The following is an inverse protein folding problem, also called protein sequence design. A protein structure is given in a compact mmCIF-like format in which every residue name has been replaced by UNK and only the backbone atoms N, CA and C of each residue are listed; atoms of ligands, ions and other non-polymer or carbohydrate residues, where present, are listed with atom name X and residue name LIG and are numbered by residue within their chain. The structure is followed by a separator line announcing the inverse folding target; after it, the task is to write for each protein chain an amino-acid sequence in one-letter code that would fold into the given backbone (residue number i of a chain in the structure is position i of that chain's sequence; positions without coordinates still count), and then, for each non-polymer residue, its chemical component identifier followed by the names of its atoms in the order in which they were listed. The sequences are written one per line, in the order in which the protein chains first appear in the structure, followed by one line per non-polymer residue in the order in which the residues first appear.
data_IF_350767914685
#
_entry.id   IF_350767914685
#
_cell.length_a   1.000
_cell.length_b   1.000
_cell.length_c   1.000
_cell.angle_alpha   90.00
_cell.angle_beta   90.00
_cell.angle_gamma   90.00
#
_symmetry.space_group_name_H-M   'P 1'
#
loop_
_entity.id
_entity.type
_entity.pdbx_description
1 polymer ?
#
# COMPACT_ATOMS: atom_id res chain seq x y z
N UNK A 1 -6.49 10.52 -21.50
CA UNK A 1 -7.07 10.17 -20.44
C UNK A 1 -7.20 9.25 -19.82
N UNK A 2 -6.68 9.32 -18.35
CA UNK A 2 -6.32 8.07 -17.45
C UNK A 2 -7.12 7.08 -17.12
N UNK A 3 -7.03 6.09 -17.35
CA UNK A 3 -7.84 4.87 -16.76
C UNK A 3 -7.96 4.53 -15.62
N UNK A 4 -8.81 4.78 -14.71
CA UNK A 4 -8.81 4.25 -13.40
C UNK A 4 -9.11 2.83 -13.47
N UNK A 5 -8.13 1.80 -13.12
CA UNK A 5 -8.76 0.64 -13.34
C UNK A 5 -8.68 -0.12 -12.29
N UNK A 6 -9.32 -1.74 -11.86
CA UNK A 6 -9.24 -2.05 -10.53
C UNK A 6 -8.53 -3.52 -10.85
N UNK A 7 -7.52 -3.06 -9.66
CA UNK A 7 -6.31 -4.21 -10.12
C UNK A 7 -6.76 -5.41 -9.09
N UNK A 8 -6.11 -6.33 -9.12
CA UNK A 8 -6.31 -7.85 -8.38
C UNK A 8 -5.40 -7.79 -7.36
N UNK A 9 -5.59 -8.52 -6.14
CA UNK A 9 -4.74 -8.59 -5.29
C UNK A 9 -4.29 -10.24 -5.18
N UNK A 10 -3.73 -10.96 -5.39
CA UNK A 10 -3.41 -12.84 -5.20
C UNK A 10 -2.83 -12.51 -4.10
N UNK A 11 -3.47 -12.08 -2.87
CA UNK A 11 -3.75 -13.22 -2.03
C UNK A 11 -5.21 -13.95 -1.64
N UNK A 12 -4.93 -15.40 -1.56
CA UNK A 12 -6.29 -15.99 -1.28
C UNK A 12 -7.76 -15.78 -0.39
N UNK A 13 -7.69 -14.15 -0.26
CA UNK A 13 -8.70 -13.25 0.08
C UNK A 13 -9.10 -12.40 -0.86
N UNK A 14 -8.98 -12.53 -2.00
CA UNK A 14 -9.24 -12.36 -3.36
C UNK A 14 -11.32 -11.97 -3.20
N UNK A 15 -11.63 -13.31 -2.86
CA UNK A 15 -12.89 -13.20 -2.88
C UNK A 15 -14.04 -12.20 -1.52
N UNK A 16 -13.05 -12.12 -1.00
CA UNK A 16 -13.41 -11.53 0.32
C UNK A 16 -13.38 -9.86 0.83
N UNK A 17 -12.40 -9.56 -0.35
CA UNK A 17 -12.01 -8.19 -0.51
C UNK A 17 -11.92 -7.52 -2.11
N UNK A 18 -13.02 -6.37 -2.09
CA UNK A 18 -13.13 -6.11 -3.07
C UNK A 18 -11.89 -5.19 -3.79
N UNK A 19 -11.83 -5.33 -5.18
CA UNK A 19 -10.33 -4.79 -5.73
C UNK A 19 -9.96 -2.81 -5.58
N UNK A 20 -8.84 -2.66 -5.47
CA UNK A 20 -8.42 -1.06 -5.33
C UNK A 20 -8.16 -0.65 -6.48
N UNK A 21 -8.26 0.34 -6.31
CA UNK A 21 -8.55 1.51 -7.59
C UNK A 21 -6.49 1.60 -7.90
N UNK A 22 -6.52 1.67 -9.28
CA UNK A 22 -4.81 1.95 -9.66
C UNK A 22 -5.05 2.39 -11.22
N UNK A 23 -4.31 3.37 -11.39
CA UNK A 23 -3.87 4.13 -12.42
C UNK A 23 -3.19 3.18 -13.37
N UNK A 24 -3.98 3.17 -14.58
CA UNK A 24 -2.95 2.54 -16.01
C UNK A 24 -2.24 3.20 -16.74
N UNK A 25 -1.29 3.12 -17.29
CA UNK A 25 -0.76 3.92 -18.30
C UNK A 25 -0.05 2.71 -19.48
N UNK A 26 -0.36 2.47 -20.31
CA UNK A 26 0.49 1.92 -21.35
C UNK A 26 0.88 -0.01 -20.97
N UNK A 27 0.06 -0.19 -20.18
CA UNK A 27 -0.09 -1.87 -19.47
C UNK A 27 0.79 -1.48 -18.20
N UNK A 28 1.10 -0.72 -17.91
CA UNK A 28 1.52 -0.68 -16.43
C UNK A 28 0.27 0.11 -15.77
N UNK A 29 0.23 -0.71 -14.15
CA UNK A 29 -0.35 0.12 -12.84
C UNK A 29 0.31 0.78 -12.13
N UNK A 30 -0.38 1.36 -11.46
CA UNK A 30 0.61 2.08 -10.30
C UNK A 30 -0.40 2.77 -9.32
N UNK A 31 -0.09 1.99 -8.24
CA UNK A 31 -0.95 2.21 -6.68
C UNK A 31 -1.45 3.53 -6.14
N UNK A 32 -1.96 4.68 -7.28
CA UNK A 32 -2.52 5.49 -7.60
C UNK A 32 -4.05 5.84 -7.59
N UNK A 33 -4.92 6.74 -7.35
CA UNK A 33 -5.93 6.97 -6.96
C UNK A 33 -6.43 8.48 -6.61
N UNK A 34 -7.30 8.94 -7.27
CA UNK A 34 -8.29 10.66 -6.69
C UNK A 34 -7.85 10.14 -5.07
N UNK A 35 -7.75 9.50 -4.10
CA UNK A 35 -8.04 9.62 -2.94
C UNK A 35 -6.48 8.90 -2.06
N UNK A 36 -6.05 8.00 -2.66
CA UNK A 36 -4.86 6.70 -1.83
C UNK A 36 -3.60 6.82 -2.84
N UNK A 37 -2.66 7.53 -2.89
CA UNK A 37 -1.22 6.76 -3.50
C UNK A 37 -0.37 6.20 -2.51
N UNK A 38 0.18 5.02 -2.92
CA UNK A 38 1.40 4.22 -2.69
C UNK A 38 2.77 4.23 -2.77
N UNK A 39 3.55 4.88 -2.17
CA UNK A 39 4.66 4.83 -2.39
C UNK A 39 5.47 3.65 -1.90
N UNK A 40 6.52 2.80 -2.42
CA UNK A 40 7.94 1.90 -1.95
C UNK A 40 8.72 2.92 -1.52
N UNK A 41 9.30 2.85 -0.55
CA UNK A 41 10.33 3.43 0.11
C UNK A 41 11.63 3.09 0.03
N UNK A 42 11.77 1.94 -0.44
CA UNK A 42 12.79 0.93 -0.80
C UNK A 42 14.11 0.71 0.65
N UNK A 43 13.58 1.00 1.71
CA UNK A 43 14.36 0.64 3.03
C UNK A 43 14.74 2.69 2.99
N UNK A 44 14.69 3.00 1.94
CA UNK A 44 15.07 4.43 1.99
C UNK A 44 14.20 5.81 3.05
N UNK A 45 13.96 6.73 3.52
CA UNK A 45 13.20 7.88 4.57
C UNK A 45 13.11 8.57 3.91
N UNK A 46 13.88 9.15 2.59
CA UNK A 46 13.07 10.13 1.79
C UNK A 46 12.52 9.94 0.73
N UNK A 47 13.08 9.50 -0.38
CA UNK A 47 12.78 8.71 -1.65
C UNK A 47 11.48 8.55 -1.82
N UNK A 48 10.18 8.60 -2.29
CA UNK A 48 9.08 8.38 -2.91
C UNK A 48 9.02 7.61 -4.34
N UNK A 49 9.29 6.33 -4.51
CA UNK A 49 8.99 6.07 -5.22
C UNK A 49 7.11 5.37 -5.32
N UNK A 50 6.75 5.79 -6.44
CA UNK A 50 5.03 5.56 -6.71
C UNK A 50 5.23 4.23 -7.34
N UNK A 51 4.39 3.38 -6.47
CA UNK A 51 4.45 2.09 -6.80
C UNK A 51 3.65 1.70 -7.96
N UNK A 52 4.73 0.55 -8.86
CA UNK A 52 4.56 0.35 -10.52
C UNK A 52 4.33 -1.25 -10.37
N UNK A 53 3.45 -1.45 -10.72
CA UNK A 53 3.91 -3.13 -11.68
C UNK A 53 2.99 -3.49 -12.93
N UNK A 54 3.17 -4.44 -13.60
CA UNK A 54 2.18 -4.81 -14.46
C UNK A 54 0.70 -5.60 -14.60
N UNK A 55 -0.24 -4.54 -14.56
CA UNK A 55 -1.48 -4.44 -14.42
C UNK A 55 -2.12 -6.05 -14.01
N UNK A 56 -1.27 -7.39 -14.70
CA UNK A 56 -2.44 -8.45 -14.37
C UNK A 56 -2.52 -8.65 -12.59
N UNK A 57 -1.16 -8.24 -12.32
CA UNK A 57 -0.64 -8.58 -10.59
C UNK A 57 0.21 -7.93 -9.92
N UNK A 58 0.21 -7.93 -9.15
CA UNK A 58 1.02 -7.31 -8.14
C UNK A 58 1.75 -8.31 -6.83
N UNK A 59 2.96 -8.76 -7.60
CA UNK A 59 3.25 -9.84 -6.31
C UNK A 59 4.68 -9.19 -5.63
N UNK A 60 5.03 -7.50 -5.70
CA UNK A 60 5.34 -7.37 -5.52
C UNK A 60 5.43 -6.69 -3.67
N UNK A 61 6.11 -7.07 -2.73
CA UNK A 61 7.24 -8.07 -2.96
C UNK A 61 7.25 -8.22 -1.67
N UNK A 62 7.43 -9.93 -1.15
CA UNK A 62 7.36 -10.38 -0.04
C UNK A 62 8.13 -9.83 0.79
N UNK A 63 7.97 -9.53 2.02
CA UNK A 63 9.29 -9.27 3.11
C UNK A 63 8.41 -9.70 4.59
N UNK A 64 9.67 -10.72 5.16
CA UNK A 64 9.20 -10.92 6.16
C UNK A 64 7.91 -11.81 6.82
N UNK A 65 7.61 -12.63 5.86
CA UNK A 65 6.53 -13.35 5.61
C UNK A 65 5.12 -12.75 5.61
N UNK A 66 5.19 -11.05 5.04
CA UNK A 66 3.90 -10.41 4.39
C UNK A 66 4.26 -11.16 2.95
N UNK A 67 3.35 -11.35 2.25
CA UNK A 67 3.26 -11.32 0.61
C UNK A 67 3.44 -10.17 0.14
N UNK A 68 2.40 -9.09 0.10
CA UNK A 68 2.93 -7.88 -0.53
C UNK A 68 2.09 -6.45 0.39
N UNK A 69 3.06 -6.00 1.15
CA UNK A 69 2.37 -5.02 2.41
C UNK A 69 2.02 -3.54 1.36
N UNK A 70 2.45 -3.69 -0.02
CA UNK A 70 2.27 -2.67 -0.71
C UNK A 70 0.41 -2.48 -1.06
N UNK A 71 0.58 -4.16 -1.53
CA UNK A 71 -1.00 -3.90 -1.23
C UNK A 71 -2.08 -3.68 -0.60
N UNK A 72 -1.74 -4.66 0.52
CA UNK A 72 -2.04 -4.46 1.94
C UNK A 72 -2.48 -2.76 2.24
N UNK A 73 -1.58 -1.92 2.18
CA UNK A 73 -1.39 -0.78 3.04
C UNK A 73 -2.36 0.11 1.44
N UNK A 74 -2.61 -0.50 0.32
CA UNK A 74 -3.30 0.51 -0.50
C UNK A 74 -4.69 0.39 -0.03
N UNK A 75 -4.66 -1.13 -0.29
CA UNK A 75 -6.62 -1.64 -0.15
C UNK A 75 -6.65 -1.15 1.12
N UNK A 76 -5.95 -1.16 2.34
CA UNK A 76 -6.99 -0.60 3.84
C UNK A 76 -6.80 0.97 3.60
N UNK A 77 -5.94 1.59 3.14
CA UNK A 77 -6.25 3.18 3.04
C UNK A 77 -7.55 3.17 2.19
N UNK A 78 -7.94 3.20 1.51
CA UNK A 78 -9.23 2.86 0.52
C UNK A 78 -10.28 2.07 1.25
N UNK A 79 -10.18 1.52 2.32
CA UNK A 79 -11.09 1.02 2.87
C UNK A 79 -11.55 2.21 4.19
N UNK A 80 -10.21 2.50 4.32
CA UNK A 80 -10.88 3.81 5.46
C UNK A 80 -10.97 4.76 5.21
N UNK A 81 -10.44 5.41 3.81
CA UNK A 81 -11.32 6.57 3.07
C UNK A 81 -12.98 6.71 2.97
N UNK A 82 -13.50 4.89 2.23
CA UNK A 82 -14.60 4.63 2.05
C UNK A 82 -15.38 5.09 3.27
N UNK A 83 -14.94 4.24 4.75
CA UNK A 83 -15.76 4.11 5.75
C UNK A 83 -15.96 5.22 6.40
N UNK A 84 -14.77 6.35 6.43
CA UNK A 84 -14.77 7.86 6.82
C UNK A 84 -16.16 8.69 5.81
N UNK A 85 -16.36 8.14 4.31
CA UNK A 85 -16.70 8.74 3.55
C UNK A 85 -18.80 8.31 3.50
N UNK A 86 -18.98 7.13 3.77
CA UNK A 86 -19.64 6.46 4.08
C UNK A 86 -20.62 6.39 5.80
N UNK A 87 -20.33 6.71 6.52
CA UNK A 87 -20.39 7.11 7.88
C UNK A 87 -20.82 8.21 8.45
N UNK A 88 -19.82 9.47 7.67
CA UNK A 88 -20.00 10.79 8.29
C UNK A 88 -19.94 11.34 7.12
N UNK A 89 -19.91 11.25 5.91
CA UNK A 89 -20.07 11.78 4.87
C UNK A 89 -19.14 13.15 4.47
N UNK A 90 -17.89 12.81 4.81
CA UNK A 90 -16.64 13.32 5.11
C UNK A 90 -15.16 12.05 4.52
N UNK A 91 -14.48 12.65 3.68
CA UNK A 91 -13.31 11.97 2.99
C UNK A 91 -12.47 11.46 4.25
N UNK A 92 -11.42 10.97 4.61
CA UNK A 92 -10.60 10.42 5.95
C UNK A 92 -9.79 11.46 6.03
N UNK A 93 -9.10 12.33 5.25
CA UNK A 93 -8.26 13.00 4.73
C UNK A 93 -8.80 13.94 3.82
N UNK A 94 -8.38 15.81 3.61
CA UNK A 94 -8.86 16.12 3.27
C UNK A 94 -8.09 16.29 1.68
N UNK A 95 -6.99 16.02 1.69
CA UNK A 95 -5.81 15.36 0.65
C UNK A 95 -5.56 13.51 0.74
N UNK A 96 -5.66 14.32 -0.56
CA UNK A 96 -5.02 12.06 -0.98
C UNK A 96 -4.25 11.62 0.30
N UNK A 97 -4.59 10.44 0.56
CA UNK A 97 -4.00 9.97 1.33
C UNK A 97 -2.60 9.03 0.80
N UNK A 98 -1.36 9.30 1.45
CA UNK A 98 -0.30 8.62 1.46
C UNK A 98 0.19 7.96 2.14
N UNK A 99 0.85 6.57 1.37
CA UNK A 99 0.85 5.11 2.08
C UNK A 99 2.75 4.93 1.78
N UNK A 100 3.51 5.14 2.73
CA UNK A 100 5.06 5.06 2.55
C UNK A 100 5.35 3.61 2.86
N UNK A 101 5.26 2.47 2.40
CA UNK A 101 5.50 1.52 2.85
C UNK A 101 7.75 1.22 2.51
N UNK A 102 7.71 -0.17 3.10
CA UNK A 102 8.91 -0.56 3.44
C UNK A 102 10.05 1.04 3.68
N UNK A 103 9.53 1.94 4.25
CA UNK A 103 10.11 2.64 5.30
C UNK A 103 11.63 2.79 6.16
N UNK A 104 12.83 3.17 5.58
CA UNK A 104 13.90 2.75 6.90
C UNK A 104 14.09 1.34 6.55
N UNK A 105 15.27 1.19 7.80
CA UNK A 105 15.62 -0.22 8.15
C UNK A 105 15.43 -0.50 9.25
N UNK A 106 15.56 -1.36 10.10
CA UNK A 106 15.09 -2.42 11.56
C UNK A 106 14.13 -1.70 11.88
N UNK A 107 13.12 -0.97 11.80
CA UNK A 107 12.64 -0.37 12.72
C UNK A 107 11.04 -1.41 13.21
N UNK A 108 10.33 -0.87 13.45
CA UNK A 108 9.02 -2.02 13.87
C UNK A 108 7.79 -1.12 14.52
N UNK A 109 7.73 -0.69 13.58
CA UNK A 109 6.85 0.89 13.75
C UNK A 109 6.32 1.48 12.85
N UNK A 110 4.69 2.08 13.07
CA UNK A 110 4.18 2.79 12.20
C UNK A 110 3.82 4.47 12.44
N UNK A 111 3.89 5.25 11.82
CA UNK A 111 3.53 6.85 12.17
C UNK A 111 2.89 7.71 10.68
N UNK A 112 1.85 8.58 11.98
CA UNK A 112 0.89 8.88 10.88
C UNK A 112 1.38 10.80 11.26
N UNK A 113 1.23 11.47 10.24
CA UNK A 113 1.96 12.34 10.39
C UNK A 113 1.74 13.39 8.67
N UNK A 114 1.77 14.83 8.72
CA UNK A 114 1.43 15.52 8.03
C UNK A 114 1.00 14.70 6.42
N UNK A 115 -0.36 14.36 6.67
CA UNK A 115 -1.20 13.60 6.30
C UNK A 115 -0.54 12.19 5.26
N UNK A 116 0.76 11.88 5.72
CA UNK A 116 1.15 10.79 5.01
C UNK A 116 1.43 9.42 6.29
N UNK A 117 1.00 8.23 5.95
CA UNK A 117 1.16 6.59 6.90
C UNK A 117 2.27 6.01 6.15
N UNK A 118 2.77 6.50 7.73
CA UNK A 118 4.39 5.72 7.23
C UNK A 118 3.95 4.27 7.77
N UNK A 119 4.51 2.85 6.80
CA UNK A 119 4.14 1.78 7.56
C UNK A 119 5.73 0.83 7.57
N UNK A 120 6.14 0.61 8.41
CA UNK A 120 7.43 -0.24 8.38
C UNK A 120 6.58 -1.91 7.88
N UNK A 121 7.15 -2.49 6.86
CA UNK A 121 6.99 -4.26 6.84
C UNK A 121 8.55 -4.41 7.15
N UNK A 122 8.55 -5.67 8.48
CA UNK A 122 9.29 -5.74 9.06
C UNK A 122 10.81 -6.10 8.06
N UNK A 123 12.07 -5.79 8.03
CA UNK A 123 13.27 -6.33 7.15
C UNK A 123 14.33 -6.89 7.96
N UNK A 124 13.94 -7.16 9.41
CA UNK A 124 14.36 -8.47 10.42
C UNK A 124 13.94 -9.70 9.79
N UNK A 125 15.20 -10.35 9.36
CA UNK A 125 14.25 -11.74 9.47
C UNK A 125 14.53 -12.64 11.20
N UNK A 126 13.62 -12.32 11.76
CA UNK A 126 13.33 -13.00 12.95
C UNK A 126 13.47 -14.67 12.58
N UNK A 127 14.82 -14.67 13.35
CA UNK A 127 14.90 -16.06 13.03
C UNK A 127 14.41 -16.93 13.79
N UNK A 128 13.24 -17.55 13.38
CA UNK A 128 12.46 -18.58 14.42
C UNK A 128 13.18 -19.83 14.78
N UNK A 129 14.54 -19.92 14.19
CA UNK A 129 14.92 -20.92 14.77
C UNK A 129 16.34 -20.73 16.15
N UNK A 130 16.42 -19.52 16.21
CA UNK A 130 17.63 -19.05 17.52
C UNK A 130 17.02 -19.00 18.81
N UNK A 131 17.77 -20.06 19.63
CA UNK A 131 17.10 -20.13 20.98
C UNK A 131 17.38 -18.76 21.44
N UNK A 132 16.56 -18.70 22.84
CA UNK A 132 16.83 -17.43 23.90
C UNK A 132 18.65 -17.32 24.13
#
# INVERSE_FOLDING_TARGET
MEMVKRGFITMELSEMLPQFDVIEEQGLCYLDSPNVATFDMRNTTSELHLHEFVCSENVAREVNGAFSLLNDAHAFAHYTNKMFTQWTNTPALKDQIKMRVHYGQNRASAFFGMGSLLLWGMEHKVNIHQPL
#
